data_IF_671481420204
#
_entry.id   IF_671481420204
#
_cell.length_a   1.000
_cell.length_b   1.000
_cell.length_c   1.000
_cell.angle_alpha   90.00
_cell.angle_beta   90.00
_cell.angle_gamma   90.00
#
_symmetry.space_group_name_H-M   'P 1'
#
loop_
_entity.id
_entity.type
_entity.pdbx_description
1 polymer ?
#
# COMPACT_ATOMS: atom_id res chain seq x y z
N UNK A 1 31.17 9.65 7.17
CA UNK A 1 30.30 10.03 6.97
C UNK A 1 29.79 9.96 5.80
N UNK A 2 28.68 8.60 5.67
CA UNK A 2 28.20 8.70 4.48
C UNK A 2 26.95 9.88 3.83
N UNK A 3 27.07 10.26 2.54
CA UNK A 3 26.66 11.23 2.08
C UNK A 3 25.45 10.80 2.09
N UNK A 4 24.16 11.25 2.40
CA UNK A 4 22.99 11.12 1.81
C UNK A 4 22.77 11.25 0.44
N UNK A 5 23.22 10.01 -0.39
CA UNK A 5 22.55 10.09 -1.29
C UNK A 5 21.17 10.44 -1.68
N UNK A 6 21.15 11.63 -2.05
CA UNK A 6 19.60 11.78 -2.42
C UNK A 6 19.69 11.33 -3.94
N UNK A 7 17.88 10.45 -4.29
CA UNK A 7 17.65 9.39 -5.18
C UNK A 7 17.96 10.47 -6.23
N UNK A 8 18.65 9.95 -7.07
CA UNK A 8 19.21 10.08 -8.51
C UNK A 8 17.96 10.46 -9.80
N UNK A 9 16.77 10.45 -9.30
CA UNK A 9 15.23 10.65 -10.06
C UNK A 9 15.37 12.44 -9.94
N UNK A 10 14.49 13.01 -10.88
CA UNK A 10 13.46 14.23 -10.42
C UNK A 10 12.67 13.64 -9.79
N UNK A 11 11.74 15.44 -9.53
CA UNK A 11 10.95 15.09 -8.80
C UNK A 11 9.87 14.46 -9.43
N UNK A 12 9.80 14.44 -10.75
CA UNK A 12 8.29 13.97 -11.70
C UNK A 12 8.61 12.42 -11.74
N UNK A 13 10.09 11.83 -11.75
CA UNK A 13 10.37 10.84 -11.88
C UNK A 13 9.86 9.96 -10.64
N UNK A 14 9.84 11.05 -9.82
CA UNK A 14 9.84 10.05 -8.39
C UNK A 14 8.32 10.27 -8.16
N UNK A 15 7.68 10.76 -8.86
CA UNK A 15 5.89 11.18 -8.18
C UNK A 15 5.37 9.67 -9.07
N UNK A 16 5.92 9.27 -10.23
CA UNK A 16 5.59 8.06 -10.94
C UNK A 16 5.91 6.99 -10.49
N UNK A 17 7.10 6.80 -9.23
CA UNK A 17 7.45 5.82 -8.58
C UNK A 17 5.70 4.99 -7.81
N UNK A 18 5.59 3.73 -7.94
CA UNK A 18 4.45 3.28 -7.19
C UNK A 18 3.12 3.59 -7.54
N UNK A 19 2.92 3.97 -8.78
CA UNK A 19 1.45 4.76 -9.56
C UNK A 19 1.41 3.63 -11.03
N UNK A 20 -0.08 2.95 -10.05
CA UNK A 20 -0.28 2.29 -11.73
C UNK A 20 0.61 0.94 -11.95
N UNK A 21 -0.13 -0.19 -13.08
CA UNK A 21 0.80 -1.05 -13.02
C UNK A 21 2.33 -0.68 -14.20
N UNK A 22 2.08 0.74 -14.60
CA UNK A 22 3.09 0.91 -15.96
C UNK A 22 4.38 1.68 -15.83
N UNK A 23 4.03 2.13 -13.89
CA UNK A 23 5.44 2.67 -13.78
C UNK A 23 6.24 1.47 -12.90
N UNK A 24 7.29 1.77 -12.25
CA UNK A 24 8.12 1.10 -11.80
C UNK A 24 7.89 1.05 -10.16
N UNK A 25 7.55 0.05 -9.42
CA UNK A 25 7.42 -0.40 -7.99
C UNK A 25 7.87 0.27 -7.13
N UNK A 26 7.54 1.07 -5.75
CA UNK A 26 8.04 1.19 -5.11
C UNK A 26 8.67 0.19 -3.86
N UNK A 27 10.03 0.18 -3.81
CA UNK A 27 10.41 -1.33 -3.20
C UNK A 27 11.13 -1.07 -1.96
N UNK A 28 9.92 -1.06 -0.82
CA UNK A 28 11.24 -1.22 0.82
C UNK A 28 11.72 -2.75 1.01
N UNK A 29 13.46 -1.95 1.43
CA UNK A 29 13.95 -3.29 2.17
C UNK A 29 13.80 -3.27 3.09
N UNK A 30 13.93 -4.71 4.28
CA UNK A 30 13.85 -4.73 5.06
C UNK A 30 14.85 -6.41 5.91
N UNK A 31 14.42 -6.37 7.43
CA UNK A 31 14.95 -7.49 7.83
C UNK A 31 13.50 -8.26 8.83
N UNK A 32 13.35 -9.20 9.27
CA UNK A 32 12.52 -9.78 10.31
C UNK A 32 13.53 -9.25 11.84
N UNK A 33 12.74 -8.42 12.28
CA UNK A 33 13.64 -8.02 13.43
C UNK A 33 13.47 -8.81 14.43
N UNK A 34 13.81 -8.91 15.88
CA UNK A 34 13.73 -9.68 17.35
C UNK A 34 11.84 -9.86 17.54
N UNK A 35 11.84 -8.79 17.54
CA UNK A 35 9.66 -8.30 17.71
C UNK A 35 9.20 -8.71 16.48
N UNK A 36 9.77 -9.01 15.13
CA UNK A 36 8.44 -9.56 14.43
C UNK A 36 8.51 -11.22 14.31
N UNK A 37 8.81 -11.78 14.98
CA UNK A 37 9.03 -13.11 14.88
C UNK A 37 8.26 -13.78 16.33
N UNK A 38 7.29 -14.80 15.85
CA UNK A 38 6.59 -15.07 17.22
C UNK A 38 7.49 -16.85 17.63
N UNK A 39 6.29 -17.22 18.10
CA UNK A 39 7.44 -18.36 19.19
C UNK A 39 7.60 -20.04 18.43
N UNK A 40 6.85 -19.66 17.18
CA UNK A 40 7.06 -20.53 15.70
C UNK A 40 8.07 -20.36 14.71
N UNK A 41 8.90 -19.26 15.48
CA UNK A 41 10.10 -18.95 14.38
C UNK A 41 10.18 -18.76 13.11
N UNK A 42 9.03 -17.76 12.60
CA UNK A 42 8.69 -16.92 11.83
C UNK A 42 8.22 -15.81 11.87
N UNK A 43 8.58 -14.81 11.11
CA UNK A 43 7.58 -13.84 10.88
C UNK A 43 6.08 -13.56 11.81
N UNK A 44 5.58 -13.50 12.30
CA UNK A 44 4.10 -12.52 13.30
C UNK A 44 3.33 -12.61 12.01
N UNK A 45 2.43 -12.80 11.76
CA UNK A 45 1.28 -12.62 10.67
C UNK A 45 0.89 -11.44 10.90
N UNK A 46 0.48 -10.43 11.93
CA UNK A 46 1.09 -8.80 12.26
C UNK A 46 1.78 -8.20 11.96
N UNK A 47 3.09 -8.81 12.20
CA UNK A 47 4.07 -8.08 11.26
C UNK A 47 4.60 -7.86 10.16
N UNK A 48 3.81 -8.78 9.34
CA UNK A 48 3.42 -8.32 7.96
C UNK A 48 2.66 -6.73 7.63
N UNK A 49 1.70 -6.60 8.08
CA UNK A 49 0.89 -5.77 8.08
C UNK A 49 1.69 -4.42 8.37
N UNK A 50 2.41 -4.12 9.64
CA UNK A 50 3.13 -3.62 10.21
C UNK A 50 4.46 -3.23 9.33
N UNK A 51 4.98 -4.02 8.55
CA UNK A 51 6.23 -3.89 7.60
C UNK A 51 5.24 -3.19 6.52
N UNK A 52 4.23 -3.96 5.78
CA UNK A 52 3.63 -3.26 4.62
C UNK A 52 2.92 -2.14 5.23
N UNK A 53 2.88 -1.42 6.34
CA UNK A 53 2.66 -0.22 6.72
C UNK A 53 3.64 1.08 6.21
N UNK A 54 4.94 0.42 7.34
CA UNK A 54 5.71 1.10 6.99
C UNK A 54 6.95 1.64 4.98
N UNK A 55 6.36 0.32 4.49
CA UNK A 55 7.04 0.51 3.01
C UNK A 55 5.47 1.54 2.68
N UNK A 56 4.30 1.57 3.15
CA UNK A 56 3.22 2.82 2.37
C UNK A 56 4.26 3.99 2.92
N UNK A 57 4.14 4.18 4.40
CA UNK A 57 4.50 5.49 4.67
C UNK A 57 6.33 6.00 4.09
N UNK A 58 7.59 4.85 3.64
CA UNK A 58 8.35 5.61 3.25
C UNK A 58 7.48 5.44 1.58
N UNK A 59 6.83 5.12 1.23
CA UNK A 59 7.02 5.51 -0.31
C UNK A 59 6.25 6.82 -0.31
N UNK A 60 5.11 7.14 0.44
CA UNK A 60 4.65 8.81 0.55
C UNK A 60 6.01 9.64 0.65
N UNK A 61 6.73 9.18 1.77
CA UNK A 61 7.88 10.21 1.96
C UNK A 61 8.70 10.36 0.79
N UNK A 62 8.93 9.51 -0.01
CA UNK A 62 9.52 9.40 -1.03
C UNK A 62 9.01 10.08 -2.24
N UNK A 63 7.69 9.91 -2.59
CA UNK A 63 7.11 10.75 -3.37
C UNK A 63 6.81 11.83 -3.25
N UNK A 64 6.79 12.42 -2.05
CA UNK A 64 6.30 13.68 -1.64
C UNK A 64 5.02 13.92 -1.16
N UNK A 65 4.69 12.84 -1.22
CA UNK A 65 3.03 12.36 -0.24
C UNK A 65 2.62 12.73 0.68
N UNK A 66 3.84 12.45 1.55
CA UNK A 66 3.74 12.50 2.83
C UNK A 66 3.67 14.12 3.34
N UNK A 67 4.87 14.65 2.71
CA UNK A 67 4.53 16.28 3.00
C UNK A 67 3.52 16.99 2.74
N UNK A 68 2.72 16.69 1.57
CA UNK A 68 1.88 17.27 1.04
C UNK A 68 0.61 17.19 1.99
N UNK A 69 0.02 16.29 2.20
CA UNK A 69 -0.97 15.46 3.08
C UNK A 69 -0.73 16.09 4.36
N UNK A 70 0.36 16.05 5.25
CA UNK A 70 0.46 16.94 6.33
C UNK A 70 0.29 17.92 6.35
N UNK A 71 1.05 18.73 5.13
CA UNK A 71 0.33 20.30 5.06
C UNK A 71 -0.88 20.73 4.81
N UNK A 72 -1.56 20.18 4.01
CA UNK A 72 -3.17 20.01 4.23
C UNK A 72 -4.15 19.36 5.26
N UNK A 73 -3.47 18.40 6.17
CA UNK A 73 -4.22 18.05 6.97
C UNK A 73 -4.87 16.71 6.71
N UNK A 74 -4.52 15.74 5.44
CA UNK A 74 -5.31 15.34 4.81
C UNK A 74 -4.57 13.47 4.77
N UNK A 75 -5.14 13.21 6.04
CA UNK A 75 -4.54 11.85 6.73
C UNK A 75 -5.06 10.67 5.42
N UNK A 76 -4.47 9.73 5.45
CA UNK A 76 -4.48 8.26 4.81
C UNK A 76 -4.97 7.30 6.25
N UNK A 77 -6.82 6.57 6.00
CA UNK A 77 -7.25 5.94 6.98
C UNK A 77 -7.35 4.65 6.01
N UNK A 78 -6.41 3.53 6.55
CA UNK A 78 -6.60 1.98 6.11
C UNK A 78 -8.43 1.75 6.72
N UNK A 79 -9.60 1.23 5.36
CA UNK A 79 -10.15 1.00 6.25
C UNK A 79 -10.47 -0.25 6.27
N UNK A 80 -10.05 -1.32 5.05
CA UNK A 80 -10.17 -2.79 5.33
C UNK A 80 -8.56 -2.92 4.46
N UNK A 81 -8.16 -4.02 4.87
CA UNK A 81 -6.83 -5.08 4.56
C UNK A 81 -7.18 -6.45 3.87
N UNK A 82 -6.65 -7.20 3.05
CA UNK A 82 -6.76 -8.30 3.28
C UNK A 82 -5.16 -8.81 2.87
N UNK A 83 -4.48 -9.81 3.45
CA UNK A 83 -3.75 -10.47 3.50
C UNK A 83 -3.21 -12.03 3.18
N UNK A 84 -2.63 -12.16 2.12
CA UNK A 84 -1.95 -13.80 1.58
C UNK A 84 -0.58 -14.33 2.22
N UNK A 85 -0.48 -15.10 2.72
CA UNK A 85 0.50 -15.75 3.22
C UNK A 85 0.62 -16.90 2.18
N UNK A 86 2.39 -17.12 1.77
CA UNK A 86 2.48 -17.76 1.13
C UNK A 86 3.72 -18.61 1.48
N UNK A 87 4.60 -18.40 2.11
CA UNK A 87 5.50 -18.50 2.04
C UNK A 87 6.04 -17.72 3.35
N UNK A 88 6.87 -18.25 4.84
CA UNK A 88 6.82 -17.38 5.66
C UNK A 88 8.41 -16.95 5.42
N UNK A 89 8.95 -15.48 6.71
CA UNK A 89 10.21 -15.19 6.89
C UNK A 89 10.25 -15.63 7.98
N UNK A 90 11.79 -16.50 7.56
CA UNK A 90 12.47 -16.74 8.76
C UNK A 90 13.16 -15.56 9.77
N UNK A 91 13.60 -15.48 10.69
CA UNK A 91 14.25 -14.60 11.49
C UNK A 91 15.66 -13.82 11.13
N UNK A 92 15.41 -12.52 11.15
CA UNK A 92 16.97 -12.30 10.57
C UNK A 92 17.23 -11.96 9.02
N UNK A 93 16.51 -12.48 8.25
CA UNK A 93 15.96 -12.82 6.68
C UNK A 93 15.68 -11.37 6.35
N UNK A 94 16.38 -11.03 5.24
CA UNK A 94 16.20 -9.60 4.14
C UNK A 94 14.99 -10.31 3.31
N UNK A 95 13.56 -9.35 3.49
CA UNK A 95 12.55 -8.92 2.01
C UNK A 95 12.59 -7.90 1.94
N UNK A 96 12.05 -8.23 0.73
CA UNK A 96 11.68 -6.81 -0.15
C UNK A 96 10.08 -6.67 -0.65
N UNK A 97 9.66 -5.44 -0.41
CA UNK A 97 7.91 -4.97 -0.25
C UNK A 97 7.75 -4.20 -1.78
N UNK A 98 7.39 -4.65 -2.91
CA UNK A 98 6.50 -4.03 -4.23
C UNK A 98 5.61 -3.52 -3.39
N UNK A 99 5.76 -2.09 -3.48
CA UNK A 99 4.44 -1.46 -3.34
C UNK A 99 3.89 -0.57 -4.85
N UNK A 100 2.46 -0.49 -5.04
CA UNK A 100 1.98 -0.54 -5.80
C UNK A 100 0.44 0.37 -5.71
N UNK A 101 0.01 1.81 -5.87
CA UNK A 101 -1.33 2.07 -5.91
C UNK A 101 -1.68 1.45 -7.18
N UNK A 102 -2.82 0.57 -6.86
CA UNK A 102 -3.39 -0.21 -7.79
C UNK A 102 -4.64 0.25 -8.63
N UNK A 103 -5.18 1.40 -8.27
CA UNK A 103 -6.88 1.66 -8.19
C UNK A 103 -7.04 3.00 -7.61
N UNK A 104 -7.49 3.71 -7.89
CA UNK A 104 -8.18 4.97 -7.57
C UNK A 104 -9.82 4.86 -7.61
N UNK A 105 -10.79 4.84 -6.87
CA UNK A 105 -12.31 5.83 -7.17
C UNK A 105 -12.63 7.35 -6.70
N UNK A 106 -13.91 7.69 -6.36
CA UNK A 106 -13.89 8.86 -6.16
C UNK A 106 -13.95 8.79 -4.51
N UNK A 107 -13.84 7.99 -3.78
CA UNK A 107 -14.07 7.74 -2.40
C UNK A 107 -12.69 7.33 -2.03
N UNK A 108 -12.11 5.96 -2.41
CA UNK A 108 -11.21 4.90 -1.72
C UNK A 108 -10.21 4.88 -2.72
N UNK A 109 -8.92 4.24 -2.47
CA UNK A 109 -7.80 4.10 -3.41
C UNK A 109 -7.24 2.52 -2.76
N UNK A 110 -6.66 2.14 -3.34
CA UNK A 110 -6.32 0.81 -3.32
C UNK A 110 -4.62 0.30 -4.07
N UNK A 111 -4.06 -0.09 -2.22
CA UNK A 111 -2.47 -0.34 -2.41
C UNK A 111 -2.55 -1.69 -2.25
N UNK A 112 -1.69 -1.94 -3.68
CA UNK A 112 -1.41 -3.84 -3.15
C UNK A 112 0.67 -3.70 -3.26
N UNK A 113 0.72 -4.70 -1.99
CA UNK A 113 2.11 -4.61 -1.76
C UNK A 113 2.15 -6.59 -1.52
N UNK A 114 3.69 -6.59 -2.98
CA UNK A 114 3.77 -8.00 -2.81
C UNK A 114 5.34 -7.78 -1.92
N UNK A 115 5.14 -8.73 -1.29
CA UNK A 115 6.51 -9.30 -0.46
C UNK A 115 7.28 -10.39 -1.30
N UNK A 116 8.86 -9.80 -1.28
CA UNK A 116 9.57 -11.09 -1.99
C UNK A 116 10.57 -11.21 -1.26
N UNK A 117 11.33 -12.53 -1.71
CA UNK A 117 12.44 -12.63 -1.06
C UNK A 117 13.55 -11.67 -1.23
N UNK A 118 14.45 -11.10 -0.73
CA UNK A 118 15.67 -10.15 -1.05
C UNK A 118 16.34 -11.12 -1.72
N UNK A 119 16.74 -10.40 -3.12
CA UNK A 119 17.72 -10.61 -4.24
C UNK A 119 18.92 -9.94 -4.21
N UNK A 120 20.17 -10.57 -4.46
CA UNK A 120 21.59 -9.44 -4.88
C UNK A 120 20.97 -8.88 -6.25
N UNK A 121 20.73 -10.00 -6.99
CA UNK A 121 20.58 -10.34 -8.77
C UNK A 121 19.48 -9.36 -8.97
N UNK A 122 19.86 -8.71 -10.36
CA UNK A 122 18.72 -8.19 -10.77
C UNK A 122 17.12 -8.99 -11.01
N UNK A 123 16.83 -10.07 -10.79
CA UNK A 123 15.99 -10.90 -10.86
C UNK A 123 15.07 -10.50 -9.68
N UNK A 124 13.43 -10.78 -9.81
CA UNK A 124 12.92 -10.41 -8.53
C UNK A 124 12.61 -11.88 -7.95
N UNK A 125 12.90 -11.90 -6.25
CA UNK A 125 12.88 -12.74 -5.68
C UNK A 125 11.27 -13.16 -5.66
N UNK A 126 11.68 -14.47 -5.07
CA UNK A 126 9.88 -15.74 -4.97
C UNK A 126 9.25 -14.82 -3.90
N UNK A 127 7.58 -15.06 -4.53
CA UNK A 127 6.62 -14.14 -3.77
C UNK A 127 6.55 -14.96 -2.23
N UNK A 128 6.64 -13.77 -1.41
CA UNK A 128 6.30 -14.73 0.12
C UNK A 128 4.84 -14.27 0.71
N UNK A 129 4.56 -12.72 0.40
CA UNK A 129 3.05 -12.74 0.42
C UNK A 129 2.39 -11.61 -0.20
N UNK A 130 1.27 -11.46 0.13
CA UNK A 130 0.68 -10.06 -0.71
C UNK A 130 -0.69 -9.48 0.18
N UNK A 131 -0.42 -8.20 0.04
CA UNK A 131 -1.48 -7.41 0.87
C UNK A 131 -2.40 -6.60 0.13
N UNK A 132 -3.27 -6.24 -0.07
CA UNK A 132 -3.94 -5.84 -0.56
C UNK A 132 -4.94 -4.54 0.27
N UNK A 133 -4.43 -3.36 0.54
CA UNK A 133 -4.92 -2.37 1.49
C UNK A 133 -6.16 -1.14 0.49
N UNK A 134 -7.57 -1.23 0.96
CA UNK A 134 -8.30 -0.20 0.76
C UNK A 134 -7.88 1.20 1.93
N UNK A 135 -7.82 2.26 1.43
CA UNK A 135 -8.01 3.43 2.36
C UNK A 135 -8.62 4.48 1.72
N UNK A 136 -9.06 5.60 2.53
CA UNK A 136 -9.84 6.92 2.27
C UNK A 136 -8.49 7.88 2.56
N UNK A 137 -8.77 9.14 2.18
CA UNK A 137 -8.64 10.58 2.83
C UNK A 137 -9.96 11.57 3.08
N UNK A 138 -9.07 11.54 4.31
CA UNK A 138 -10.38 12.46 5.45
C UNK A 138 -9.70 13.79 5.31
N UNK A 139 -10.16 15.10 5.01
CA UNK A 139 -10.10 16.39 5.48
C UNK A 139 -10.95 16.98 6.52
N UNK A 140 -10.88 17.27 7.72
CA UNK A 140 -11.65 18.10 8.46
C UNK A 140 -13.37 17.06 9.02
N UNK A 141 -12.74 15.66 8.99
CA UNK A 141 -13.43 14.41 9.29
C UNK A 141 -14.33 14.20 8.56
N UNK A 142 -14.55 14.83 6.81
CA UNK A 142 -15.07 14.63 5.85
C UNK A 142 -13.88 13.69 4.99
N UNK A 143 -14.59 12.36 4.28
CA UNK A 143 -14.04 11.39 3.04
C UNK A 143 -13.71 12.66 1.77
N UNK A 144 -12.98 12.68 1.16
CA UNK A 144 -11.87 13.50 0.12
C UNK A 144 -12.40 13.07 -0.93
N UNK A 145 -11.97 13.21 -2.02
CA UNK A 145 -12.03 12.81 -3.55
C UNK A 145 -10.72 12.24 -3.71
N UNK A 146 -10.13 10.90 -3.58
CA UNK A 146 -8.50 10.69 -3.67
C UNK A 146 -7.91 11.37 -4.72
N UNK A 147 -8.58 11.05 -6.06
CA UNK A 147 -8.24 11.17 -7.55
C UNK A 147 -7.76 12.91 -7.53
N UNK A 148 -8.60 13.32 -7.33
CA UNK A 148 -8.93 15.02 -7.35
C UNK A 148 -7.23 15.91 -6.58
N UNK A 149 -7.23 15.12 -4.94
CA UNK A 149 -6.12 15.22 -4.20
C UNK A 149 -5.00 14.99 -4.86
N UNK A 150 -4.95 13.43 -5.23
CA UNK A 150 -3.52 13.08 -5.60
C UNK A 150 -3.14 13.86 -6.99
N UNK A 151 -3.79 14.43 -8.12
CA UNK A 151 -3.54 14.86 -8.93
C UNK A 151 -2.97 16.44 -8.94
N UNK A 152 -3.30 17.00 -7.74
CA UNK A 152 -2.91 18.37 -7.34
C UNK A 152 -1.51 18.23 -6.71
N UNK A 153 -1.20 16.90 -5.69
CA UNK A 153 0.26 16.52 -5.08
C UNK A 153 1.39 16.30 -6.19
N UNK A 154 0.84 15.52 -7.00
CA UNK A 154 1.87 14.52 -7.56
C UNK A 154 2.10 14.87 -9.02
N UNK A 155 1.50 16.00 -9.27
CA UNK A 155 2.10 16.37 -11.18
C UNK A 155 1.99 14.68 -11.92
N UNK A 156 0.69 14.08 -11.51
CA UNK A 156 0.88 12.55 -12.25
C UNK A 156 -0.30 11.97 -12.57
N UNK A 157 -1.15 13.46 -13.23
CA UNK A 157 -2.35 12.99 -13.87
C UNK A 157 -2.23 12.07 -15.02
N UNK A 158 -1.17 12.28 -15.99
CA UNK A 158 -1.29 11.25 -16.96
C UNK A 158 -1.36 9.71 -16.48
N UNK A 159 -0.50 9.27 -15.47
CA UNK A 159 -0.14 8.09 -14.69
C UNK A 159 -1.16 7.68 -13.83
N UNK A 160 -2.25 8.59 -13.18
CA UNK A 160 -3.24 8.34 -12.50
C UNK A 160 -4.55 8.30 -13.48
N UNK A 161 -4.60 8.52 -14.66
CA UNK A 161 -5.69 8.45 -15.66
C UNK A 161 -5.34 7.02 -16.53
N UNK A 162 -4.53 6.25 -16.82
CA UNK A 162 -4.55 5.02 -17.38
C UNK A 162 -4.59 4.21 -16.39
N UNK A 163 -4.43 4.05 -14.86
CA UNK A 163 -4.80 3.38 -13.96
C UNK A 163 -6.56 2.70 -14.22
N UNK A 164 -7.37 3.94 -14.68
CA UNK A 164 -8.60 3.08 -14.89
C UNK A 164 -9.02 2.33 -16.48
N UNK A 165 -7.94 2.70 -17.46
CA UNK A 165 -7.93 1.92 -18.74
C UNK A 165 -7.10 1.19 -18.81
N UNK A 166 -6.35 0.86 -18.23
CA UNK A 166 -6.18 -0.98 -18.11
C UNK A 166 -6.62 -1.65 -17.59
N UNK A 167 -7.29 -2.84 -17.86
CA UNK A 167 -7.73 -4.29 -17.12
C UNK A 167 -6.57 -4.86 -16.81
N UNK A 168 -6.63 -4.33 -15.62
CA UNK A 168 -5.45 -4.71 -14.44
C UNK A 168 -5.72 -6.06 -13.55
N UNK A 169 -4.48 -6.43 -13.40
CA UNK A 169 -4.61 -7.69 -12.66
C UNK A 169 -4.93 -7.70 -11.45
N UNK A 170 -5.07 -6.17 -11.38
CA UNK A 170 -5.64 -5.82 -9.98
C UNK A 170 -7.61 -5.77 -10.14
N UNK A 171 -8.31 -5.70 -11.22
CA UNK A 171 -9.52 -5.05 -11.06
C UNK A 171 -10.11 -6.56 -10.49
N UNK A 172 -10.05 -7.83 -10.98
CA UNK A 172 -10.70 -8.64 -10.49
C UNK A 172 -10.54 -9.07 -8.98
N UNK A 173 -9.29 -8.53 -8.32
CA UNK A 173 -8.85 -9.16 -7.01
C UNK A 173 -10.26 -7.55 -6.33
N UNK A 174 -9.93 -6.65 -6.74
CA UNK A 174 -10.61 -5.10 -6.92
C UNK A 174 -11.95 -5.40 -6.19
N UNK A 175 -12.75 -5.62 -7.35
CA UNK A 175 -14.03 -6.39 -7.73
C UNK A 175 -14.61 -7.24 -6.19
N UNK A 176 -13.52 -8.50 -6.16
CA UNK A 176 -14.03 -9.24 -5.27
C UNK A 176 -13.62 -8.94 -3.73
N UNK A 177 -12.76 -7.67 -3.70
CA UNK A 177 -12.38 -7.81 -1.83
C UNK A 177 -13.49 -6.49 -1.75
N UNK A 178 -13.81 -6.02 -2.65
CA UNK A 178 -14.73 -4.38 -2.55
C UNK A 178 -16.26 -5.60 -2.60
N UNK A 179 -16.48 -6.34 -2.63
CA UNK A 179 -17.40 -7.56 -2.66
C UNK A 179 -17.48 -7.60 -1.21
N UNK A 180 -16.36 -8.30 -0.99
CA UNK A 180 -16.43 -9.04 0.11
C UNK A 180 -16.00 -7.66 1.94
N UNK A 181 -15.75 -6.96 1.48
CA UNK A 181 -15.47 -5.81 2.18
C UNK A 181 -16.91 -4.91 2.43
N UNK A 182 -18.15 -5.33 1.08
CA UNK A 182 -19.29 -4.71 1.33
C UNK A 182 -20.14 -5.67 2.35
N UNK A 183 -19.99 -6.90 2.28
CA UNK A 183 -20.57 -7.79 3.09
C UNK A 183 -20.01 -7.09 4.09
N UNK A 184 -19.15 -7.84 4.66
CA UNK A 184 -18.08 -7.14 6.05
C UNK A 184 -19.41 -5.94 6.75
N UNK A 185 -19.19 -4.83 6.09
CA UNK A 185 -19.65 -3.90 6.30
C UNK A 185 -21.48 -3.69 6.29
N UNK A 186 -22.16 -4.96 5.82
CA UNK A 186 -23.75 -5.22 5.88
C UNK A 186 -23.55 -6.38 6.81
N UNK A 187 -23.11 -7.00 7.23
CA UNK A 187 -22.83 -7.76 8.54
C UNK A 187 -22.79 -6.92 9.58
N UNK A 188 -22.11 -5.95 9.70
CA UNK A 188 -21.79 -5.71 11.03
C UNK A 188 -23.02 -4.39 11.75
N UNK A 189 -23.52 -3.81 10.21
CA UNK A 189 -24.20 -2.99 10.31
C UNK A 189 -25.89 -3.59 11.28
N UNK A 190 -25.89 -5.05 10.80
CA UNK A 190 -26.85 -5.73 11.10
C UNK A 190 -26.85 -6.14 12.58
N UNK A 191 -25.33 -6.45 12.77
CA UNK A 191 -24.53 -6.85 14.43
C UNK A 191 -25.37 -5.56 15.45
N UNK A 192 -24.60 -4.13 15.29
CA UNK A 192 -25.01 -4.00 15.77
C UNK A 192 -26.61 -3.04 16.01
N UNK A 193 -27.42 -2.93 14.80
CA UNK A 193 -28.87 -3.42 15.17
C UNK A 193 -29.67 -4.18 16.35
N UNK A 194 -28.95 -5.12 16.20
CA UNK A 194 -28.94 -6.43 17.52
C UNK A 194 -29.00 -5.32 18.67
N UNK A 195 -27.76 -5.18 19.02
CA UNK A 195 -27.52 -4.96 20.25
C UNK A 195 -27.67 -3.76 20.47
N UNK A 196 -28.00 -2.60 19.68
CA UNK A 196 -28.79 -1.51 20.28
C UNK A 196 -30.55 -1.89 21.07
N UNK A 197 -30.90 -2.88 21.13
CA UNK A 197 -32.42 -2.90 21.13
C UNK A 197 -32.27 -4.35 22.73
#
# INVERSE_FOLDING_TARGET
>A
MSKRQFSPLSDHEKSLVGIGPNNPPYVYTSRAGLFDVDIMWHMNNASYLNHAELARWEWTAFTGLLAGSRRDKTPFIVTAATVRFRREIAPFKKFDIETRLCGIDDRNLWVYQTFHNHSNDCQRGKILAQVFTQAVMIQKGKVINPRSYLQSIMHAEDALYDMNAAESIFDEKSERFTHFEEVLRRSAALYDETVAK
#
